data_IF_264539207665
#
_entry.id   IF_264539207665
#
_cell.length_a   1.000
_cell.length_b   1.000
_cell.length_c   1.000
_cell.angle_alpha   90.00
_cell.angle_beta   90.00
_cell.angle_gamma   90.00
#
_symmetry.space_group_name_H-M   'P 1'
#
loop_
_entity.id
_entity.type
_entity.pdbx_description
1 polymer ?
#
# COMPACT_ATOMS: atom_id res chain seq x y z
N UNK A 1 -3.91 2.83 -15.74
CA UNK A 1 -2.65 3.04 -14.53
C UNK A 1 -2.63 4.93 -14.32
N UNK A 2 -1.93 5.30 -13.41
CA UNK A 2 -1.61 6.36 -12.94
C UNK A 2 0.17 6.89 -13.01
N UNK A 3 0.70 7.04 -14.36
CA UNK A 3 2.13 6.96 -14.25
C UNK A 3 3.33 8.09 -12.78
N UNK A 4 2.26 8.85 -12.57
CA UNK A 4 2.64 10.03 -12.12
C UNK A 4 2.40 9.49 -10.25
N UNK A 5 1.50 9.20 -9.95
CA UNK A 5 1.26 8.46 -8.74
C UNK A 5 2.03 6.79 -8.49
N UNK A 6 2.53 6.69 -9.14
CA UNK A 6 3.59 5.23 -9.34
C UNK A 6 4.83 5.74 -8.79
N UNK A 7 5.16 6.91 -9.48
CA UNK A 7 6.68 7.58 -9.61
C UNK A 7 6.60 8.14 -7.73
N UNK A 8 5.48 8.85 -7.15
CA UNK A 8 5.44 9.44 -5.84
C UNK A 8 5.31 8.05 -4.94
N UNK A 9 4.46 7.17 -5.58
CA UNK A 9 4.96 6.02 -4.44
C UNK A 9 6.37 5.60 -4.35
N UNK A 10 6.87 5.42 -5.40
CA UNK A 10 8.71 4.89 -5.03
C UNK A 10 9.10 6.34 -4.48
N UNK A 11 8.98 7.30 -4.30
CA UNK A 11 9.64 8.05 -3.51
C UNK A 11 9.32 8.04 -1.88
N UNK A 12 7.88 7.90 -2.06
CA UNK A 12 7.82 7.77 -0.20
C UNK A 12 8.63 6.40 -0.08
N UNK A 13 8.24 5.17 -0.85
CA UNK A 13 9.43 4.02 -0.47
C UNK A 13 10.76 4.39 -0.23
N UNK A 14 11.63 5.21 -1.34
CA UNK A 14 12.42 5.52 -0.70
C UNK A 14 12.77 6.67 0.77
N UNK A 15 12.03 7.47 1.07
CA UNK A 15 12.13 8.11 2.23
C UNK A 15 11.76 7.07 3.32
N UNK A 16 11.03 6.17 3.32
CA UNK A 16 10.21 4.83 4.62
C UNK A 16 11.69 3.87 4.71
N UNK A 17 13.09 3.87 3.45
CA UNK A 17 14.18 3.19 3.45
C UNK A 17 14.81 3.89 4.01
N UNK A 18 14.81 5.22 4.25
CA UNK A 18 16.02 6.02 4.74
C UNK A 18 15.40 6.18 6.07
N UNK A 19 13.87 6.49 6.68
CA UNK A 19 13.78 6.88 7.99
C UNK A 19 13.87 5.41 8.52
N UNK A 20 13.91 4.39 8.27
CA UNK A 20 13.89 3.05 8.82
C UNK A 20 15.28 2.88 9.23
N UNK A 21 16.58 2.73 8.20
CA UNK A 21 18.29 3.47 8.59
C UNK A 21 18.58 3.94 9.94
N UNK A 22 17.13 5.26 9.54
CA UNK A 22 17.73 6.07 10.91
C UNK A 22 17.21 5.84 11.47
N UNK A 23 16.23 5.19 11.87
CA UNK A 23 15.93 4.39 13.48
C UNK A 23 14.19 5.46 13.61
N UNK A 24 13.98 6.38 12.64
CA UNK A 24 12.45 7.00 12.76
C UNK A 24 11.57 5.86 12.30
N UNK A 25 11.43 5.59 12.93
CA UNK A 25 10.37 3.87 13.43
C UNK A 25 8.81 4.42 12.90
N UNK A 26 8.33 5.43 13.52
CA UNK A 26 7.03 5.69 12.97
C UNK A 26 7.18 6.72 11.47
N UNK A 27 8.10 7.53 11.72
CA UNK A 27 7.77 8.07 10.13
C UNK A 27 7.96 7.06 9.00
N UNK A 28 8.73 5.76 9.35
CA UNK A 28 9.40 5.03 8.45
C UNK A 28 7.70 4.54 8.05
N UNK A 29 6.69 3.87 9.09
CA UNK A 29 5.65 3.21 8.35
C UNK A 29 4.73 3.87 8.23
N UNK A 30 4.74 5.33 8.42
CA UNK A 30 3.66 6.72 7.80
C UNK A 30 4.12 6.36 6.67
N UNK A 31 5.40 6.59 5.58
CA UNK A 31 5.71 7.06 4.63
C UNK A 31 5.34 6.06 3.89
N UNK A 32 5.86 4.36 4.51
CA UNK A 32 5.88 3.29 4.06
C UNK A 32 4.22 3.19 3.08
N UNK A 33 3.49 3.65 4.30
CA UNK A 33 2.20 3.22 3.89
C UNK A 33 1.76 4.09 2.89
N UNK A 34 1.84 5.10 2.99
CA UNK A 34 1.84 6.18 1.74
C UNK A 34 2.22 5.46 0.71
N UNK A 35 3.27 5.43 0.42
CA UNK A 35 3.66 4.61 -0.53
C UNK A 35 2.65 3.59 -1.40
N UNK A 36 2.61 2.19 -0.19
CA UNK A 36 1.78 1.40 -0.94
C UNK A 36 0.18 1.90 -1.29
N UNK A 37 -0.50 3.32 -0.77
CA UNK A 37 -1.71 3.66 -0.92
C UNK A 37 -1.36 4.68 -2.13
N UNK A 38 -0.57 5.12 -2.28
CA UNK A 38 -0.89 6.03 -4.09
C UNK A 38 -0.05 4.78 -5.00
N UNK A 39 0.75 3.73 -4.07
CA UNK A 39 0.84 2.50 -5.48
C UNK A 39 -0.33 1.65 -6.14
N UNK A 40 -1.31 1.65 -5.13
CA UNK A 40 -2.74 0.94 -5.39
C UNK A 40 -3.31 1.92 -6.12
N UNK A 41 -3.27 3.00 -5.43
CA UNK A 41 -4.38 4.20 -6.52
C UNK A 41 -3.82 4.09 -7.61
N UNK A 42 -2.64 4.44 -8.27
CA UNK A 42 -1.85 4.47 -9.42
C UNK A 42 -2.65 3.16 -10.28
N UNK A 43 -2.40 2.08 -9.50
CA UNK A 43 -3.03 0.92 -10.41
C UNK A 43 -4.38 0.96 -10.51
N UNK A 44 -5.25 1.51 -9.94
CA UNK A 44 -6.76 1.18 -10.04
C UNK A 44 -7.00 2.64 -10.89
N UNK A 45 -6.37 3.68 -10.59
CA UNK A 45 -6.99 4.86 -11.90
C UNK A 45 -7.72 5.48 -10.68
N UNK A 46 -8.68 6.53 -10.95
CA UNK A 46 -9.34 7.54 -10.05
C UNK A 46 -10.73 6.89 -10.09
N UNK A 47 -11.45 7.47 -8.55
CA UNK A 47 -12.64 6.44 -7.87
C UNK A 47 -13.48 6.61 -8.82
N UNK A 48 -14.43 5.89 -9.06
CA UNK A 48 -15.97 6.29 -9.97
C UNK A 48 -16.36 7.63 -9.05
N UNK A 49 -16.87 8.07 -10.12
CA UNK A 49 -17.86 9.66 -10.37
C UNK A 49 -18.45 9.85 -9.17
N UNK A 50 -17.97 11.10 -7.59
CA UNK A 50 -18.07 10.97 -6.50
C UNK A 50 -18.39 10.04 -5.38
N UNK A 51 -17.66 9.31 -5.46
CA UNK A 51 -16.47 8.42 -4.51
C UNK A 51 -14.94 8.41 -4.51
N UNK A 52 -14.61 8.23 -3.35
CA UNK A 52 -13.26 8.47 -2.78
C UNK A 52 -12.45 6.93 -2.50
N UNK A 53 -11.09 7.20 -2.20
CA UNK A 53 -10.62 5.83 -2.25
C UNK A 53 -10.53 5.88 -1.03
N UNK A 54 -11.37 5.22 -0.04
CA UNK A 54 -10.64 5.38 1.26
C UNK A 54 -9.76 3.96 1.69
N UNK A 55 -9.08 4.24 2.85
CA UNK A 55 -7.92 3.84 3.47
C UNK A 55 -8.02 2.22 3.25
N UNK A 56 -9.10 1.28 4.21
CA UNK A 56 -9.38 0.32 3.72
C UNK A 56 -10.15 -0.53 2.81
N UNK A 57 -10.61 0.13 2.08
CA UNK A 57 -11.62 0.05 0.58
C UNK A 57 -10.76 -0.34 -0.09
N UNK A 58 -9.59 0.86 -0.99
CA UNK A 58 -9.00 0.31 -1.38
C UNK A 58 -8.14 -0.59 -1.57
N UNK A 59 -7.91 -1.17 -0.54
CA UNK A 59 -6.95 -2.55 -0.35
C UNK A 59 -8.10 -3.65 -0.89
N UNK A 60 -8.90 -3.58 -0.54
CA UNK A 60 -10.17 -4.69 -1.44
C UNK A 60 -10.29 -4.29 -2.81
N UNK A 61 -10.45 -3.47 -3.47
CA UNK A 61 -10.15 -3.38 -4.65
C UNK A 61 -8.89 -3.82 -4.58
N UNK A 62 -8.24 -3.57 -4.94
CA UNK A 62 -6.40 -3.59 -5.10
C UNK A 62 -6.53 -5.16 -5.39
N UNK A 63 -6.83 -5.77 -4.19
CA UNK A 63 -6.37 -7.56 -4.11
C UNK A 63 -7.11 -7.99 -5.17
N UNK A 64 -8.54 -7.67 -5.46
CA UNK A 64 -9.36 -7.80 -6.02
C UNK A 64 -8.36 -8.49 -7.80
N UNK A 65 -7.89 -7.94 -8.45
CA UNK A 65 -6.60 -8.10 -9.14
C UNK A 65 -7.55 -7.20 -10.41
N UNK A 66 -8.62 -6.81 -10.32
CA UNK A 66 -9.57 -6.69 -11.86
C UNK A 66 -8.49 -5.65 -12.28
N UNK A 67 -7.64 -4.59 -11.65
CA UNK A 67 -7.32 -4.22 -12.61
C UNK A 67 -6.24 -3.99 -14.06
N UNK A 68 -5.61 -5.60 -13.42
CA UNK A 68 -4.94 -5.76 -14.62
C UNK A 68 -5.71 -7.06 -15.39
N UNK A 69 -6.38 -7.87 -14.49
CA UNK A 69 -7.28 -8.98 -15.57
C UNK A 69 -8.94 -8.51 -15.04
N UNK A 70 -9.24 -7.74 -16.01
CA UNK A 70 -10.60 -7.29 -16.36
C UNK A 70 -11.61 -8.56 -16.76
N UNK A 71 -10.88 -9.39 -17.29
CA UNK A 71 -11.86 -10.44 -18.13
C UNK A 71 -11.97 -11.35 -16.82
N UNK A 72 -11.63 -11.74 -15.81
CA UNK A 72 -11.89 -12.08 -14.63
C UNK A 72 -13.20 -12.05 -13.76
N UNK A 73 -14.19 -13.42 -13.34
CA UNK A 73 -15.45 -12.55 -12.81
C UNK A 73 -15.42 -11.66 -11.44
N UNK A 74 -16.50 -10.84 -11.54
CA UNK A 74 -16.78 -9.91 -10.64
C UNK A 74 -16.34 -10.72 -8.93
N UNK A 75 -16.52 -12.03 -9.06
CA UNK A 75 -17.27 -12.53 -7.83
C UNK A 75 -15.84 -13.47 -7.59
N UNK A 76 -15.92 -14.04 -6.69
CA UNK A 76 -14.86 -15.23 -6.27
C UNK A 76 -13.67 -14.12 -5.68
N UNK A 77 -12.41 -15.18 -5.22
CA UNK A 77 -11.00 -14.79 -4.66
C UNK A 77 -10.25 -13.94 -5.17
N UNK A 78 -10.00 -12.40 -4.71
CA UNK A 78 -9.21 -12.18 -5.95
C UNK A 78 -7.83 -12.73 -5.88
N UNK A 79 -7.06 -12.19 -7.17
CA UNK A 79 -5.72 -12.56 -7.57
C UNK A 79 -4.36 -12.13 -7.10
N UNK A 80 -4.80 -11.16 -5.81
CA UNK A 80 -4.06 -10.67 -4.96
C UNK A 80 -4.13 -10.61 -3.58
N UNK A 81 -5.37 -11.61 -3.29
CA UNK A 81 -5.75 -11.67 -2.09
C UNK A 81 -4.59 -12.16 -1.11
N UNK A 82 -3.71 -12.53 -1.36
CA UNK A 82 -2.61 -13.38 -0.44
C UNK A 82 -1.60 -12.09 0.02
N UNK A 83 -2.11 -10.97 -0.22
CA UNK A 83 -1.60 -9.35 0.71
C UNK A 83 -2.57 -8.76 1.24
N UNK A 84 -3.52 -9.24 1.30
CA UNK A 84 -4.72 -8.43 2.03
C UNK A 84 -4.22 -8.23 3.74
N UNK A 85 -3.97 -9.37 3.98
CA UNK A 85 -3.77 -9.45 5.65
C UNK A 85 -2.15 -8.67 5.93
N UNK A 86 -1.56 -8.39 4.81
CA UNK A 86 -0.39 -7.42 5.16
C UNK A 86 -0.41 -5.73 4.88
N UNK A 87 -1.69 -5.60 4.02
CA UNK A 87 -2.10 -4.36 3.57
C UNK A 87 -3.03 -4.22 4.71
N UNK A 88 -3.75 -5.06 5.61
CA UNK A 88 -4.72 -4.26 6.55
C UNK A 88 -3.54 -4.33 7.66
N UNK A 89 -2.59 -5.35 8.06
CA UNK A 89 -1.41 -4.86 8.88
C UNK A 89 -0.88 -3.20 8.63
N UNK A 90 -0.79 -3.28 7.70
CA UNK A 90 0.61 -1.77 7.29
C UNK A 90 -0.55 -0.73 7.70
N UNK A 91 -1.84 -1.16 7.42
CA UNK A 91 -2.61 0.17 7.43
C UNK A 91 -2.93 0.56 9.17
N UNK A 92 -2.66 -0.71 9.92
CA UNK A 92 -3.04 -0.66 11.55
C UNK A 92 -2.03 0.05 12.09
N UNK A 93 -0.92 -0.62 12.08
CA UNK A 93 0.10 0.29 12.21
C UNK A 93 0.50 1.50 11.86
N UNK A 94 0.31 1.96 11.03
CA UNK A 94 0.39 3.46 10.71
C UNK A 94 -0.91 4.05 11.74
N UNK A 95 -2.05 3.50 11.65
CA UNK A 95 -2.95 4.73 12.33
C UNK A 95 -2.07 4.32 13.80
N UNK A 96 -1.55 3.46 14.45
CA UNK A 96 -0.62 3.76 15.37
C UNK A 96 0.49 4.81 15.31
N UNK A 97 1.71 4.80 14.39
CA UNK A 97 2.12 5.42 14.36
C UNK A 97 1.86 7.05 14.77
N UNK A 98 1.06 7.05 13.51
CA UNK A 98 0.43 8.67 13.34
C UNK A 98 -0.16 9.16 14.36
N UNK A 99 -0.77 8.03 15.51
CA UNK A 99 -1.61 8.40 16.68
C UNK A 99 -1.31 8.50 17.89
N UNK A 100 0.17 7.69 17.77
CA UNK A 100 0.65 7.26 19.38
C UNK A 100 0.22 6.07 19.98
N UNK A 101 -0.81 5.51 19.36
CA UNK A 101 -1.45 4.53 20.15
C UNK A 101 -0.79 3.20 20.78
N UNK A 102 0.53 2.58 19.76
CA UNK A 102 0.79 1.94 20.28
C UNK A 102 2.57 2.00 19.82
N UNK A 103 3.57 2.04 20.78
CA UNK A 103 4.98 2.08 20.33
C UNK A 103 5.45 1.01 19.00
N UNK A 104 6.47 1.09 18.02
CA UNK A 104 6.71 0.95 16.79
C UNK A 104 7.87 0.14 17.40
N UNK A 105 8.14 -0.78 16.63
CA UNK A 105 9.57 -1.81 16.99
C UNK A 105 10.14 -1.75 15.69
N UNK A 106 11.36 -1.85 15.81
CA UNK A 106 12.03 -2.48 14.31
C UNK A 106 11.67 -3.31 13.24
N UNK A 107 10.94 -4.79 13.76
CA UNK A 107 10.42 -5.57 13.09
C UNK A 107 9.52 -5.43 12.69
N UNK A 108 8.57 -4.52 13.04
CA UNK A 108 6.66 -3.97 12.86
C UNK A 108 7.56 -3.00 11.73
N UNK A 109 8.26 -2.16 11.77
CA UNK A 109 8.54 -1.11 11.03
C UNK A 109 9.13 -1.58 9.50
N UNK A 110 9.96 -2.86 9.53
CA UNK A 110 10.79 -3.38 8.41
C UNK A 110 9.64 -4.05 7.77
N UNK A 111 8.39 -4.68 8.52
CA UNK A 111 7.34 -5.46 8.03
C UNK A 111 6.82 -4.40 7.00
N UNK A 112 6.22 -3.49 7.45
CA UNK A 112 5.45 -2.12 7.19
C UNK A 112 6.51 -1.63 5.26
N UNK A 113 7.78 -1.68 5.92
CA UNK A 113 8.45 -1.04 4.24
C UNK A 113 8.35 -2.42 3.20
N UNK A 114 8.73 -3.38 3.48
CA UNK A 114 8.37 -4.82 3.14
C UNK A 114 6.95 -5.15 2.22
N UNK A 115 5.92 -4.50 3.15
CA UNK A 115 4.89 -4.86 2.42
C UNK A 115 4.72 -3.40 1.30
N UNK A 116 4.74 -2.13 1.72
CA UNK A 116 4.95 -1.61 0.41
C UNK A 116 6.02 -1.77 -0.60
N UNK A 117 6.97 -2.37 -0.73
CA UNK A 117 7.88 -3.27 -1.64
C UNK A 117 6.77 -4.00 -2.27
N UNK A 118 6.58 -4.99 -1.82
CA UNK A 118 6.02 -6.07 -2.66
C UNK A 118 4.86 -5.96 -2.90
N UNK A 119 3.94 -4.49 -2.89
CA UNK A 119 2.92 -3.87 -3.34
C UNK A 119 3.11 -3.75 -4.34
N UNK A 120 4.38 -2.30 -4.61
CA UNK A 120 4.74 -1.82 -6.11
C UNK A 120 5.48 -2.81 -6.77
N UNK A 121 6.20 -3.93 -6.27
CA UNK A 121 6.97 -5.12 -7.48
C UNK A 121 5.75 -5.65 -7.88
N UNK A 122 4.27 -5.83 -7.31
CA UNK A 122 3.40 -6.53 -8.23
C UNK A 122 2.86 -5.68 -8.72
N UNK A 123 2.65 -4.49 -8.97
CA UNK A 123 1.96 -3.88 -9.87
C UNK A 123 3.18 -3.25 -10.77
N UNK A 124 4.75 -3.20 -11.00
CA UNK A 124 5.31 -3.21 -11.92
C UNK A 124 5.83 -4.45 -12.44
N UNK A 125 5.45 -5.62 -12.05
CA UNK A 125 5.21 -6.48 -12.77
C UNK A 125 4.21 -6.72 -13.73
N UNK A 126 3.38 -6.19 -13.74
CA UNK A 126 1.99 -6.26 -14.88
C UNK A 126 1.83 -4.86 -15.58
N UNK A 127 2.57 -3.49 -15.44
CA UNK A 127 2.28 -2.52 -16.35
C UNK A 127 3.98 -2.66 -17.53
#
# INVERSE_FOLDING_TARGET
>A
MSPDRLMIARRYLDDARSLLLAGRLESAVSRAYYAAYQAMWAALGNPPKGEQWRHIGINSHFVRGRWFEPAYPQTGPGLLEHLRFSLHRLYQFRVDADYDLTPINTKSAEECVRTAERTIAEIEQRV
#
